data_IF_776205704044
#
_entry.id   IF_776205704044
#
_cell.length_a   1.000
_cell.length_b   1.000
_cell.length_c   1.000
_cell.angle_alpha   90.00
_cell.angle_beta   90.00
_cell.angle_gamma   90.00
#
_symmetry.space_group_name_H-M   'P 1'
#
loop_
_entity.id
_entity.type
_entity.pdbx_description
1 polymer ?
#
# COMPACT_ATOMS: atom_id res chain seq x y z
N UNK A 1 34.86 -13.70 24.86
CA UNK A 1 33.60 -14.73 25.33
C UNK A 1 32.34 -14.14 24.77
N UNK A 2 31.88 -12.70 24.53
CA UNK A 2 31.23 -12.39 23.94
C UNK A 2 30.58 -13.26 22.56
N UNK A 3 31.68 -13.11 22.02
CA UNK A 3 31.30 -13.83 20.36
C UNK A 3 30.65 -15.48 20.21
N UNK A 4 31.10 -15.98 21.34
CA UNK A 4 30.86 -17.24 21.81
C UNK A 4 29.43 -17.51 22.71
N UNK A 5 29.20 -16.65 23.18
CA UNK A 5 27.45 -16.01 23.97
C UNK A 5 26.74 -16.45 22.88
N UNK A 6 26.86 -15.11 21.84
CA UNK A 6 26.00 -14.48 20.71
C UNK A 6 26.04 -16.10 19.62
N UNK A 7 27.10 -16.97 19.29
CA UNK A 7 27.15 -17.65 18.60
C UNK A 7 26.54 -19.25 19.62
N UNK A 8 26.56 -19.01 20.34
CA UNK A 8 25.45 -20.13 21.09
C UNK A 8 24.35 -19.97 20.86
N UNK A 9 23.81 -18.11 21.12
CA UNK A 9 22.35 -17.78 20.91
C UNK A 9 21.40 -17.71 19.62
N UNK A 10 22.68 -17.84 18.88
CA UNK A 10 22.50 -17.73 17.43
C UNK A 10 22.48 -19.84 16.85
N UNK A 11 22.62 -20.40 17.71
CA UNK A 11 22.42 -21.99 17.10
C UNK A 11 21.15 -22.56 17.91
N UNK A 12 21.08 -21.97 19.27
CA UNK A 12 19.54 -21.93 19.82
C UNK A 12 18.39 -21.83 19.28
N UNK A 13 18.80 -20.11 18.61
CA UNK A 13 17.42 -19.95 17.79
C UNK A 13 17.62 -20.73 16.49
N UNK A 14 18.19 -20.97 15.95
CA UNK A 14 17.86 -22.40 14.94
C UNK A 14 17.44 -23.22 15.16
N UNK A 15 18.16 -23.71 15.98
CA UNK A 15 17.80 -25.16 16.40
C UNK A 15 16.32 -25.26 17.10
N UNK A 16 15.90 -24.03 17.57
CA UNK A 16 14.41 -24.07 17.77
C UNK A 16 13.59 -24.30 16.79
N UNK A 17 14.24 -23.80 15.28
CA UNK A 17 13.15 -23.74 13.93
C UNK A 17 12.68 -25.12 13.56
N UNK A 18 14.81 -25.61 13.67
CA UNK A 18 14.58 -27.09 13.39
C UNK A 18 14.39 -28.18 13.73
N UNK A 19 13.64 -28.14 15.15
CA UNK A 19 13.14 -29.11 15.90
C UNK A 19 11.91 -29.16 15.82
N UNK A 20 11.02 -28.55 14.88
CA UNK A 20 9.85 -29.03 14.90
C UNK A 20 9.79 -29.40 13.30
N UNK A 21 9.00 -30.54 13.23
CA UNK A 21 8.94 -31.36 11.77
C UNK A 21 8.17 -30.55 10.67
N UNK A 22 7.89 -28.78 10.70
CA UNK A 22 7.22 -28.54 10.16
C UNK A 22 7.81 -26.88 10.33
N UNK A 23 7.47 -26.02 9.49
CA UNK A 23 7.81 -24.70 9.54
C UNK A 23 5.72 -23.76 8.88
N UNK A 24 5.66 -22.99 9.51
CA UNK A 24 4.35 -22.01 9.46
C UNK A 24 5.12 -21.09 8.81
N UNK A 25 4.57 -20.78 7.26
CA UNK A 25 4.69 -19.81 6.65
C UNK A 25 3.63 -18.76 6.72
N UNK A 26 4.03 -17.68 6.60
CA UNK A 26 2.92 -16.20 7.19
C UNK A 26 2.09 -16.03 5.77
N UNK A 27 0.71 -16.01 5.81
CA UNK A 27 -0.29 -16.08 4.84
C UNK A 27 0.10 -14.81 4.24
N UNK A 28 0.83 -14.20 3.66
CA UNK A 28 0.91 -12.71 3.32
C UNK A 28 1.83 -13.31 1.43
N UNK A 29 0.63 -13.61 0.93
CA UNK A 29 0.45 -14.21 -0.38
C UNK A 29 -0.50 -13.53 -1.22
N UNK A 30 -0.74 -13.74 -2.73
CA UNK A 30 -1.55 -13.10 -3.71
C UNK A 30 -2.46 -14.31 -3.98
N UNK A 31 -3.48 -14.11 -4.20
CA UNK A 31 -4.93 -15.25 -5.24
C UNK A 31 -5.62 -14.93 -6.25
N UNK A 32 -5.54 -15.46 -7.16
CA UNK A 32 -6.00 -15.46 -8.43
C UNK A 32 -7.64 -16.34 -8.24
N UNK A 33 -8.36 -14.92 -8.92
CA UNK A 33 -10.14 -15.64 -9.21
C UNK A 33 -10.21 -15.77 -10.48
N UNK A 34 -10.27 -17.18 -10.53
CA UNK A 34 -10.16 -17.85 -11.53
C UNK A 34 -11.34 -17.39 -12.31
N UNK A 35 -12.82 -17.31 -12.23
CA UNK A 35 -13.76 -16.85 -12.74
C UNK A 35 -13.57 -15.47 -13.65
N UNK A 36 -12.29 -14.67 -13.40
CA UNK A 36 -11.75 -13.18 -14.15
C UNK A 36 -10.94 -13.78 -14.62
N UNK A 37 -9.82 -14.81 -14.86
CA UNK A 37 -8.73 -15.29 -14.99
C UNK A 37 -9.23 -15.49 -16.51
N UNK A 38 -8.38 -14.94 -17.38
CA UNK A 38 -7.58 -15.80 -18.57
C UNK A 38 -7.06 -16.35 -19.23
N UNK A 39 -5.84 -16.27 -18.73
CA UNK A 39 -4.82 -16.92 -18.44
C UNK A 39 -3.55 -16.21 -19.36
N UNK A 40 -3.37 -15.12 -19.31
CA UNK A 40 -2.50 -14.19 -20.57
C UNK A 40 -1.25 -13.59 -19.90
N UNK A 41 -1.24 -14.33 -18.85
CA UNK A 41 0.81 -14.50 -18.63
C UNK A 41 0.95 -13.21 -17.73
N UNK A 42 0.93 -12.10 -18.10
CA UNK A 42 1.15 -11.11 -17.67
C UNK A 42 1.79 -10.71 -16.16
N UNK A 43 0.68 -11.52 -15.18
CA UNK A 43 1.50 -11.57 -13.85
C UNK A 43 2.26 -12.52 -13.79
N UNK A 44 2.54 -13.62 -14.65
CA UNK A 44 4.25 -14.15 -14.55
C UNK A 44 5.25 -13.48 -14.91
N UNK A 45 5.23 -13.22 -15.71
CA UNK A 45 6.39 -12.13 -16.71
C UNK A 45 6.81 -11.00 -15.46
N UNK A 46 6.04 -10.54 -14.40
CA UNK A 46 6.19 -9.28 -13.72
C UNK A 46 6.89 -9.80 -12.38
N UNK A 47 6.38 -11.25 -12.14
CA UNK A 47 6.55 -11.68 -10.81
C UNK A 47 8.39 -12.26 -10.74
N UNK A 48 9.16 -10.92 -9.86
CA UNK A 48 10.72 -11.07 -9.88
C UNK A 48 10.91 -12.66 -8.77
N UNK A 49 9.90 -13.26 -8.17
CA UNK A 49 9.83 -14.50 -7.78
C UNK A 49 9.92 -15.68 -7.83
N UNK A 50 9.18 -15.38 -9.12
CA UNK A 50 9.07 -16.72 -10.14
C UNK A 50 7.88 -17.78 -9.51
N UNK A 51 7.24 -16.78 -8.77
CA UNK A 51 6.15 -17.48 -8.08
C UNK A 51 4.34 -17.72 -8.50
N UNK A 52 4.61 -17.18 -10.17
CA UNK A 52 3.45 -17.33 -10.54
C UNK A 52 3.54 -18.00 -11.99
N UNK A 53 2.83 -19.40 -12.56
CA UNK A 53 2.84 -19.99 -13.35
C UNK A 53 1.33 -19.97 -14.13
N UNK A 54 1.13 -20.24 -15.56
CA UNK A 54 -0.10 -20.66 -16.09
C UNK A 54 -0.46 -21.79 -16.36
N UNK A 55 -1.60 -22.80 -16.11
CA UNK A 55 -2.05 -23.87 -16.11
C UNK A 55 -2.31 -23.52 -17.19
N UNK A 56 -2.14 -24.42 -18.32
CA UNK A 56 -2.66 -24.37 -19.64
C UNK A 56 -3.59 -25.23 -19.98
N UNK A 57 -4.31 -26.31 -19.38
CA UNK A 57 -5.15 -26.73 -19.43
C UNK A 57 -6.54 -26.15 -18.59
N UNK A 58 -6.13 -25.37 -17.73
CA UNK A 58 -7.49 -24.80 -17.13
C UNK A 58 -7.28 -23.55 -17.47
N UNK A 59 -5.83 -23.13 -18.79
CA UNK A 59 -5.95 -21.35 -18.85
C UNK A 59 -6.29 -20.66 -17.48
N UNK A 60 -5.95 -20.68 -16.77
CA UNK A 60 -5.46 -19.70 -15.65
C UNK A 60 -4.13 -19.91 -14.94
N UNK A 61 -3.90 -18.61 -14.02
CA UNK A 61 -2.78 -18.25 -13.26
C UNK A 61 -2.81 -18.83 -12.01
N UNK A 62 -1.72 -19.66 -11.51
CA UNK A 62 -1.46 -20.78 -10.65
C UNK A 62 -0.05 -20.05 -9.70
N UNK A 63 -0.58 -19.46 -8.34
CA UNK A 63 0.63 -19.01 -7.53
C UNK A 63 1.20 -20.24 -6.75
N UNK A 64 2.34 -20.38 -6.98
CA UNK A 64 3.32 -21.19 -5.77
C UNK A 64 3.31 -20.50 -4.47
N UNK A 65 2.31 -20.81 -3.48
CA UNK A 65 2.52 -20.24 -2.38
C UNK A 65 3.78 -20.36 -1.55
N UNK A 66 4.50 -21.01 -1.94
CA UNK A 66 5.98 -21.14 -1.25
C UNK A 66 6.63 -19.81 -1.19
N UNK A 67 6.85 -19.73 -3.27
CA UNK A 67 7.61 -18.66 -3.57
C UNK A 67 6.95 -17.13 -3.36
N UNK A 68 5.93 -17.29 -3.38
CA UNK A 68 5.10 -15.53 -2.99
C UNK A 68 5.43 -15.08 -1.84
N UNK A 69 5.91 -13.86 -2.30
CA UNK A 69 5.94 -12.93 -0.68
C UNK A 69 5.40 -11.53 -0.54
N UNK A 70 4.31 -12.00 -1.25
CA UNK A 70 3.22 -11.14 -1.36
C UNK A 70 3.40 -9.63 -1.28
N UNK A 71 4.17 -9.30 -3.03
CA UNK A 71 4.80 -7.88 -3.06
C UNK A 71 3.74 -7.28 -3.59
N UNK A 72 2.43 -8.17 -3.87
CA UNK A 72 1.77 -7.67 -4.77
C UNK A 72 2.01 -6.85 -6.60
N UNK A 73 3.39 -6.54 -7.05
CA UNK A 73 3.15 -6.44 -8.42
C UNK A 73 2.31 -6.61 -9.19
N UNK A 74 1.33 -8.02 -9.00
CA UNK A 74 1.31 -8.83 -10.28
C UNK A 74 -0.40 -7.89 -9.77
N UNK A 75 -1.11 -7.53 -9.27
CA UNK A 75 -2.01 -6.83 -8.81
C UNK A 75 -2.50 -6.10 -9.86
N UNK A 76 -1.79 -4.41 -9.82
CA UNK A 76 -2.34 -3.46 -11.23
C UNK A 76 -2.00 -4.19 -12.77
N UNK A 77 -0.83 -5.23 -12.74
CA UNK A 77 -0.51 -5.89 -14.03
C UNK A 77 -2.16 -6.63 -14.62
N UNK A 78 -2.60 -6.92 -13.77
CA UNK A 78 -3.55 -7.85 -13.95
C UNK A 78 -4.48 -7.52 -14.83
N UNK A 79 -4.76 -7.01 -16.27
CA UNK A 79 -6.12 -6.46 -17.18
C UNK A 79 -6.78 -6.55 -16.51
N UNK A 80 -7.37 -7.78 -16.40
CA UNK A 80 -8.95 -8.28 -15.77
C UNK A 80 -9.59 -8.60 -13.91
N UNK A 81 -8.27 -7.73 -12.98
CA UNK A 81 -8.67 -7.54 -11.79
C UNK A 81 -8.77 -8.64 -11.40
N UNK A 82 -7.92 -9.95 -11.80
CA UNK A 82 -7.76 -11.43 -11.63
C UNK A 82 -7.21 -11.67 -10.25
N UNK A 83 -6.68 -11.26 -9.62
CA UNK A 83 -5.69 -10.81 -8.73
C UNK A 83 -5.98 -10.17 -7.64
N UNK A 84 -5.75 -10.72 -6.11
CA UNK A 84 -5.71 -10.17 -4.93
C UNK A 84 -5.01 -10.49 -4.11
N UNK A 85 -4.69 -9.74 -3.36
CA UNK A 85 -4.27 -10.07 -1.77
C UNK A 85 -4.67 -10.55 -1.08
N UNK A 86 -4.15 -12.01 -0.70
CA UNK A 86 -4.96 -12.80 0.28
C UNK A 86 -5.11 -11.81 1.88
N UNK A 87 -6.32 -11.74 2.39
CA UNK A 87 -6.89 -11.08 3.57
C UNK A 87 -6.33 -9.53 3.35
N UNK A 88 -6.69 -9.31 2.12
CA UNK A 88 -6.74 -7.58 2.05
C UNK A 88 -7.26 -7.26 0.51
N UNK A 89 -8.46 -7.84 0.39
CA UNK A 89 -9.09 -7.57 -0.87
C UNK A 89 -9.29 -6.08 -1.57
N UNK A 90 -9.45 -5.53 -2.34
CA UNK A 90 -9.75 -4.47 -2.54
C UNK A 90 -11.33 -3.78 -2.54
N UNK A 91 -12.31 -4.74 -2.31
CA UNK A 91 -13.39 -4.73 -1.23
C UNK A 91 -12.94 -4.06 0.03
N UNK A 92 -12.16 -4.81 0.55
CA UNK A 92 -11.92 -4.85 2.35
C UNK A 92 -11.40 -3.29 2.29
N UNK A 93 -10.13 -2.96 1.38
CA UNK A 93 -9.51 -1.31 0.94
C UNK A 93 -10.87 -0.79 1.24
N UNK A 94 -12.14 -0.82 -0.04
CA UNK A 94 -12.95 0.08 -0.41
C UNK A 94 -13.71 0.57 1.03
N UNK A 95 -14.19 -1.20 1.42
CA UNK A 95 -14.81 -0.53 3.10
C UNK A 95 -14.09 0.14 3.88
N UNK A 96 -12.84 0.23 3.62
CA UNK A 96 -12.04 0.78 5.16
C UNK A 96 -12.47 2.39 4.85
N UNK A 97 -12.12 2.62 3.37
CA UNK A 97 -12.06 3.82 3.03
C UNK A 97 -13.92 4.78 3.12
N UNK A 98 -14.73 3.75 2.85
CA UNK A 98 -16.05 4.22 3.06
C UNK A 98 -16.22 4.08 5.05
N UNK A 99 -15.52 3.54 5.40
CA UNK A 99 -15.89 3.68 6.85
C UNK A 99 -15.31 5.13 7.63
N UNK A 100 -14.32 5.15 7.09
CA UNK A 100 -13.53 6.53 7.21
C UNK A 100 -13.91 8.14 6.74
N UNK A 101 -14.77 7.84 5.13
CA UNK A 101 -15.07 8.65 4.88
C UNK A 101 -16.60 9.00 5.07
N UNK A 102 -17.04 8.08 6.10
CA UNK A 102 -18.47 8.86 6.52
C UNK A 102 -18.60 10.07 6.73
N UNK A 103 -19.86 10.48 6.40
CA UNK A 103 -20.15 11.83 6.36
C UNK A 103 -20.66 12.59 7.89
N UNK A 104 -19.48 12.98 8.19
CA UNK A 104 -19.69 13.71 9.45
C UNK A 104 -20.84 14.58 9.23
N UNK A 105 -20.88 15.55 10.46
CA UNK A 105 -22.09 16.43 10.58
C UNK A 105 -21.21 17.74 10.33
N UNK A 106 -21.68 18.41 8.83
CA UNK A 106 -21.16 19.74 8.72
C UNK A 106 -20.65 20.69 10.04
N UNK A 107 -19.19 20.25 9.91
CA UNK A 107 -18.65 21.77 10.77
C UNK A 107 -18.58 23.14 10.00
N UNK A 108 -18.28 23.95 11.11
CA UNK A 108 -18.86 25.31 10.31
C UNK A 108 -17.43 25.60 9.62
N UNK A 109 -16.08 25.03 9.94
CA UNK A 109 -14.72 25.22 9.48
C UNK A 109 -14.42 23.76 8.73
N UNK A 110 -13.96 23.95 7.78
CA UNK A 110 -13.58 23.33 6.67
C UNK A 110 -12.04 22.35 7.20
N UNK A 111 -12.00 20.99 7.27
CA UNK A 111 -11.26 19.92 8.13
C UNK A 111 -10.62 19.09 7.11
N UNK A 112 -9.75 18.76 6.20
CA UNK A 112 -9.51 17.87 5.18
C UNK A 112 -9.61 16.35 5.77
N UNK A 113 -9.83 15.70 5.04
CA UNK A 113 -9.97 14.25 5.42
C UNK A 113 -8.65 13.76 4.44
N UNK A 114 -7.33 12.82 5.17
CA UNK A 114 -6.05 12.35 4.03
C UNK A 114 -6.65 10.79 4.39
N UNK A 115 -6.54 10.47 3.19
CA UNK A 115 -6.15 8.46 3.48
C UNK A 115 -4.94 8.57 3.31
N UNK A 116 -4.54 7.90 3.95
CA UNK A 116 -2.83 7.39 3.81
C UNK A 116 -2.59 5.96 3.89
N UNK A 117 -2.56 5.39 2.76
CA UNK A 117 -1.92 4.18 2.08
C UNK A 117 -0.49 4.12 2.77
N UNK A 118 -0.01 3.06 3.78
CA UNK A 118 1.60 3.26 4.49
C UNK A 118 1.85 1.79 3.95
N UNK A 119 2.44 1.46 3.42
CA UNK A 119 3.53 -0.05 3.64
C UNK A 119 3.73 -0.27 5.11
N UNK A 120 3.65 -1.52 5.14
CA UNK A 120 3.88 -2.35 6.89
C UNK A 120 5.36 -2.00 7.29
N UNK A 121 6.50 -2.25 6.00
CA UNK A 121 7.95 -1.87 6.27
C UNK A 121 8.05 -0.48 6.19
N UNK A 122 8.70 0.54 7.06
CA UNK A 122 8.91 1.29 6.78
C UNK A 122 7.54 2.73 7.27
N UNK A 123 7.07 3.08 6.37
CA UNK A 123 5.86 4.17 7.07
C UNK A 123 5.05 3.66 8.26
N UNK A 124 4.66 2.56 7.77
CA UNK A 124 3.85 2.42 9.25
C UNK A 124 4.00 1.39 10.28
N UNK A 125 5.34 1.63 10.37
CA UNK A 125 6.56 1.49 11.69
C UNK A 125 6.80 2.97 12.19
N UNK A 126 7.03 3.63 10.98
CA UNK A 126 7.34 5.19 11.18
C UNK A 126 5.73 5.90 12.28
N UNK A 127 4.83 5.56 11.83
CA UNK A 127 3.27 5.79 12.76
C UNK A 127 3.41 5.03 13.94
N UNK A 128 3.67 3.93 13.97
CA UNK A 128 3.30 3.06 15.34
C UNK A 128 4.77 3.76 16.18
N UNK A 129 6.04 4.22 15.79
CA UNK A 129 6.98 5.06 16.56
C UNK A 129 6.58 6.45 17.05
N UNK A 130 5.81 6.96 15.68
CA UNK A 130 5.10 8.86 16.50
C UNK A 130 4.30 8.00 17.58
N UNK A 131 3.21 7.50 17.61
CA UNK A 131 2.25 7.41 18.37
C UNK A 131 3.01 6.55 19.55
N UNK A 132 3.92 5.99 19.79
CA UNK A 132 4.60 5.40 21.36
C UNK A 132 5.66 6.50 21.26
N UNK A 133 6.10 7.23 20.50
CA UNK A 133 6.98 8.62 21.34
C UNK A 133 5.81 10.17 21.46
N UNK A 134 4.46 9.55 21.50
CA UNK A 134 3.82 10.36 21.64
C UNK A 134 4.10 12.03 21.17
N UNK A 135 4.18 11.86 19.71
CA UNK A 135 4.51 12.76 18.77
C UNK A 135 3.15 13.33 18.62
N UNK A 136 2.95 14.70 18.65
CA UNK A 136 1.90 15.71 17.89
C UNK A 136 1.99 15.40 16.69
N UNK A 137 0.61 15.72 15.96
CA UNK A 137 0.78 15.79 14.48
C UNK A 137 -1.57 16.22 14.08
N UNK A 138 -1.54 16.85 13.72
CA UNK A 138 -3.20 17.16 12.96
C UNK A 138 -3.71 15.54 12.90
N UNK A 139 -5.04 15.56 13.20
CA UNK A 139 -6.41 14.70 13.46
C UNK A 139 -6.29 14.23 12.06
N UNK A 140 -5.78 14.40 10.72
CA UNK A 140 -6.57 14.63 9.97
C UNK A 140 -6.14 13.37 9.02
N UNK A 141 -5.05 12.53 8.97
CA UNK A 141 -4.73 11.52 8.52
C UNK A 141 -5.16 10.57 9.27
N UNK A 142 -6.02 9.17 8.17
CA UNK A 142 -6.71 7.98 8.83
C UNK A 142 -5.58 7.01 7.71
N UNK A 143 -5.22 6.42 8.17
CA UNK A 143 -3.72 5.35 7.72
C UNK A 143 -4.93 4.10 7.32
N UNK A 144 -4.38 3.29 6.05
CA UNK A 144 -4.85 2.02 5.96
C UNK A 144 -3.47 1.60 5.46
N UNK A 145 -3.33 0.65 6.60
CA UNK A 145 -2.38 -0.20 6.36
C UNK A 145 -2.17 -1.43 4.88
N UNK A 146 -1.11 -1.20 3.97
CA UNK A 146 -0.98 -2.33 3.24
C UNK A 146 0.57 -3.00 3.25
N UNK A 147 0.03 -4.31 2.56
CA UNK A 147 1.55 -4.86 2.74
C UNK A 147 2.65 -4.08 1.90
N UNK A 148 2.81 -3.53 0.55
CA UNK A 148 3.36 -2.92 -0.08
C UNK A 148 2.69 -2.33 -1.08
N UNK A 149 3.02 -0.80 -1.10
CA UNK A 149 2.32 0.36 -1.91
C UNK A 149 2.50 0.14 -3.66
N UNK A 150 3.32 -0.96 -3.94
CA UNK A 150 3.15 -1.45 -5.24
C UNK A 150 1.77 -1.97 -5.60
N UNK A 151 0.61 -2.58 -4.78
CA UNK A 151 -0.24 -3.32 -4.60
C UNK A 151 -1.19 -2.36 -5.43
N UNK A 152 -0.82 -0.77 -5.21
CA UNK A 152 -2.04 0.30 -5.11
C UNK A 152 -1.95 0.55 -6.98
N UNK A 153 -3.30 0.32 -7.26
CA UNK A 153 -3.61 0.83 -8.64
C UNK A 153 -4.26 2.03 -8.24
N UNK A 154 -4.77 2.53 -10.00
CA UNK A 154 -5.14 4.07 -10.00
C UNK A 154 -6.92 3.72 -9.07
N UNK A 155 -7.39 2.88 -9.61
CA UNK A 155 -8.64 2.61 -8.64
C UNK A 155 -8.68 2.99 -6.97
N UNK A 156 -7.74 2.61 -6.60
CA UNK A 156 -7.61 2.27 -4.59
C UNK A 156 -7.65 4.21 -4.49
N UNK A 157 -6.68 4.78 -5.55
CA UNK A 157 -6.06 6.18 -5.04
C UNK A 157 -7.50 6.91 -5.51
N UNK A 158 -8.01 6.97 -7.24
CA UNK A 158 -9.13 7.80 -7.29
C UNK A 158 -10.67 6.94 -6.65
N UNK A 159 -10.90 6.29 -6.14
CA UNK A 159 -11.90 5.85 -5.15
C UNK A 159 -12.00 6.84 -3.97
N UNK A 160 -11.30 6.62 -3.19
CA UNK A 160 -10.80 7.55 -2.02
C UNK A 160 -10.86 9.15 -2.12
N UNK A 161 -10.30 9.55 -3.35
CA UNK A 161 -11.24 10.91 -3.91
C UNK A 161 -12.50 11.66 -4.43
N UNK A 162 -12.95 10.13 -4.71
CA UNK A 162 -14.19 9.85 -5.66
C UNK A 162 -15.37 10.29 -4.41
N UNK A 163 -14.98 9.51 -3.23
CA UNK A 163 -15.94 9.14 -2.04
C UNK A 163 -15.63 10.35 -0.63
N UNK A 164 -14.69 11.10 -0.88
CA UNK A 164 -14.98 12.65 0.03
C UNK A 164 -13.33 12.74 0.33
N UNK A 165 -12.45 11.87 0.14
CA UNK A 165 -10.96 11.87 0.82
C UNK A 165 -10.45 13.93 0.15
N UNK A 166 -10.07 14.38 0.87
CA UNK A 166 -9.47 15.57 0.17
C UNK A 166 -7.87 16.14 -0.34
N UNK A 167 -7.29 14.45 0.74
CA UNK A 167 -5.71 14.20 -0.02
C UNK A 167 -5.63 12.44 -0.07
N UNK A 168 -4.93 12.05 -0.75
CA UNK A 168 -4.46 10.54 -0.57
C UNK A 168 -2.66 10.56 -0.31
N UNK A 169 -2.12 9.99 0.65
CA UNK A 169 -0.54 9.85 0.51
C UNK A 169 -0.59 7.94 0.43
N UNK A 170 0.10 8.41 -0.22
CA UNK A 170 0.57 6.64 -0.46
C UNK A 170 2.33 7.32 0.35
N UNK A 171 2.57 5.75 1.19
CA UNK A 171 4.28 6.24 1.27
C UNK A 171 4.54 4.30 1.41
N UNK A 172 6.20 4.20 1.23
CA UNK A 172 6.88 3.23 1.09
C UNK A 172 8.00 3.27 1.63
N UNK A 173 8.91 2.27 1.77
CA UNK A 173 9.89 2.42 2.71
C UNK A 173 10.91 2.89 1.24
N UNK A 174 12.31 3.75 1.80
CA UNK A 174 13.14 4.40 0.88
C UNK A 174 13.56 3.25 -0.20
N UNK A 175 13.55 3.81 -1.59
CA UNK A 175 13.87 3.04 -2.69
C UNK A 175 15.40 2.47 -1.89
N UNK A 176 15.28 1.27 -2.45
CA UNK A 176 16.65 0.47 -1.67
C UNK A 176 16.31 -0.44 -0.64
N UNK A 177 15.47 -0.11 0.43
CA UNK A 177 15.35 -0.48 1.62
C UNK A 177 13.96 -1.36 1.96
N UNK A 178 13.22 -1.46 0.60
CA UNK A 178 11.87 -2.04 0.63
C UNK A 178 12.54 -3.62 0.43
N UNK A 179 11.59 -4.80 0.94
CA UNK A 179 12.24 -6.17 1.00
C UNK A 179 11.93 -6.78 -0.28
N UNK A 180 10.86 -5.77 -1.31
CA UNK A 180 10.14 -5.96 -2.84
C UNK A 180 11.40 -5.29 -3.55
N UNK A 181 12.23 -5.95 -3.82
CA UNK A 181 13.11 -4.72 -5.39
C UNK A 181 12.43 -4.46 -6.28
N UNK A 182 12.75 -3.41 -6.68
CA UNK A 182 11.95 -2.57 -7.94
C UNK A 182 10.52 -1.67 -7.80
N UNK A 183 9.63 -1.77 -6.00
CA UNK A 183 8.83 -1.62 -5.40
C UNK A 183 8.44 -0.10 -5.66
N UNK A 184 9.21 0.45 -5.25
CA UNK A 184 9.56 1.92 -5.19
C UNK A 184 9.17 2.50 -6.77
N UNK A 185 9.55 1.97 -7.49
CA UNK A 185 9.98 2.68 -8.79
C UNK A 185 9.11 2.35 -9.74
N UNK A 186 8.29 1.48 -9.71
CA UNK A 186 6.93 0.56 -10.31
C UNK A 186 5.94 1.63 -9.09
N UNK A 187 5.73 1.86 -8.44
CA UNK A 187 4.68 2.61 -7.28
C UNK A 187 5.01 3.90 -8.18
N UNK A 188 5.99 4.74 -8.33
CA UNK A 188 6.73 5.68 -8.66
C UNK A 188 5.88 5.92 -10.31
N UNK A 189 6.41 5.42 -10.76
CA UNK A 189 6.19 5.59 -12.89
C UNK A 189 4.13 5.50 -12.46
N UNK A 190 3.66 4.69 -11.68
CA UNK A 190 2.33 4.89 -11.65
C UNK A 190 1.82 5.81 -11.48
N UNK A 191 1.76 6.46 -10.06
CA UNK A 191 1.58 7.40 -9.50
C UNK A 191 1.68 8.50 -10.17
N UNK A 192 2.87 8.67 -11.13
CA UNK A 192 3.34 9.95 -11.88
C UNK A 192 2.01 10.09 -13.11
N UNK A 193 1.99 8.35 -13.88
CA UNK A 193 0.93 8.44 -14.54
C UNK A 193 -0.43 9.26 -14.29
N UNK A 194 -0.97 8.82 -12.92
CA UNK A 194 -2.20 9.30 -12.67
C UNK A 194 -1.99 10.53 -12.57
N UNK A 195 -0.82 11.07 -11.47
CA UNK A 195 -0.80 12.68 -11.58
C UNK A 195 -1.12 13.31 -12.38
N UNK A 196 -0.66 12.73 -13.75
CA UNK A 196 -0.41 13.24 -14.67
C UNK A 196 -1.85 13.35 -15.85
N UNK A 197 -3.24 12.12 -15.60
CA UNK A 197 -4.05 12.20 -16.22
C UNK A 197 -4.97 12.95 -15.10
N UNK A 198 -4.80 13.12 -13.96
CA UNK A 198 -5.35 13.68 -13.06
C UNK A 198 -5.30 15.76 -13.20
N UNK A 199 -3.98 15.64 -13.74
CA UNK A 199 -3.95 17.01 -13.75
C UNK A 199 -4.37 17.76 -15.61
N UNK A 200 -4.26 16.84 -16.35
CA UNK A 200 -4.64 16.95 -17.95
C UNK A 200 -6.53 16.79 -17.79
N UNK A 201 -6.95 16.74 -16.58
CA UNK A 201 -9.03 16.87 -16.36
C UNK A 201 -9.11 17.89 -15.71
N UNK A 202 -7.52 19.10 -14.97
CA UNK A 202 -8.19 20.08 -14.45
C UNK A 202 -7.96 19.76 -13.51
N UNK A 203 -7.76 18.92 -13.00
CA UNK A 203 -7.85 18.41 -11.36
C UNK A 203 -6.43 18.60 -10.26
N UNK A 204 -6.75 18.91 -9.32
CA UNK A 204 -5.36 18.92 -8.75
C UNK A 204 -4.43 17.74 -8.58
N UNK A 205 -3.26 17.26 -9.16
CA UNK A 205 -2.47 16.54 -8.97
C UNK A 205 -1.66 16.35 -7.15
N UNK A 206 -1.52 17.72 -6.88
CA UNK A 206 -0.96 17.68 -5.26
C UNK A 206 -1.84 17.30 -4.43
N UNK A 207 -2.99 16.44 -4.75
CA UNK A 207 -3.87 16.34 -3.59
C UNK A 207 -3.13 14.51 -3.49
N UNK A 208 -2.54 13.98 -4.46
CA UNK A 208 -1.68 12.51 -4.53
C UNK A 208 -0.75 12.94 -4.30
N UNK A 209 0.16 11.97 -3.26
CA UNK A 209 1.48 12.60 -2.83
C UNK A 209 1.68 11.63 -2.81
N UNK A 210 3.08 11.17 -2.85
CA UNK A 210 4.27 9.96 -2.89
C UNK A 210 5.41 9.99 -1.66
N UNK A 211 5.66 9.45 -0.64
CA UNK A 211 6.64 10.33 0.22
C UNK A 211 7.27 8.58 0.74
N UNK A 212 8.69 8.45 0.83
CA UNK A 212 9.74 7.61 1.03
C UNK A 212 9.74 7.87 3.22
N UNK A 213 9.37 7.37 3.53
CA UNK A 213 9.67 7.01 5.08
C UNK A 213 10.61 5.72 5.58
N UNK A 214 11.50 6.08 6.50
CA UNK A 214 12.27 4.50 7.07
C UNK A 214 11.24 4.48 8.29
N UNK A 215 11.64 3.35 9.13
CA UNK A 215 10.44 3.06 10.62
C UNK A 215 10.73 4.05 11.76
N UNK A 216 12.79 4.50 11.87
CA UNK A 216 12.95 5.33 12.10
C UNK A 216 12.31 7.01 12.28
N UNK A 217 11.74 7.42 10.85
CA UNK A 217 12.00 8.39 10.77
C UNK A 217 10.30 9.21 10.66
N UNK A 218 9.53 8.77 11.89
CA UNK A 218 8.58 9.31 12.84
C UNK A 218 8.01 10.57 12.72
N UNK A 219 9.47 11.59 13.32
CA UNK A 219 9.15 12.67 13.10
C UNK A 219 8.69 13.71 11.85
N UNK A 220 9.44 12.66 10.46
CA UNK A 220 9.55 13.38 9.18
C UNK A 220 8.13 12.98 8.77
N UNK A 221 7.71 12.07 9.11
CA UNK A 221 6.13 11.54 8.67
C UNK A 221 5.22 11.71 9.46
N UNK A 222 5.25 12.76 10.90
CA UNK A 222 4.49 13.42 11.24
C UNK A 222 4.24 14.75 10.82
N UNK A 223 5.20 15.48 10.82
CA UNK A 223 5.46 16.88 9.95
C UNK A 223 4.83 16.81 8.62
N UNK A 224 5.40 15.97 7.80
CA UNK A 224 4.55 15.73 6.60
C UNK A 224 3.13 16.21 6.50
N UNK A 225 2.51 14.76 7.39
CA UNK A 225 1.28 15.26 7.60
C UNK A 225 0.42 16.51 7.69
N UNK A 226 0.94 17.16 8.79
CA UNK A 226 0.82 18.49 9.29
C UNK A 226 0.73 19.15 8.31
N UNK A 227 1.94 19.94 7.03
CA UNK A 227 1.93 20.08 5.91
C UNK A 227 1.08 20.36 4.85
N UNK A 228 0.61 18.92 4.81
CA UNK A 228 -0.31 18.26 3.57
C UNK A 228 -1.90 18.84 4.01
N UNK A 229 -2.10 18.85 5.90
CA UNK A 229 -3.36 19.50 5.84
C UNK A 229 -3.22 21.33 5.87
N UNK A 230 -1.99 21.55 6.31
CA UNK A 230 -2.14 23.07 5.82
C UNK A 230 -2.61 23.18 3.80
N UNK A 231 -1.22 22.71 3.11
CA UNK A 231 -1.67 22.44 1.87
C UNK A 231 -3.57 22.27 1.15
N UNK A 232 -3.70 21.15 1.93
CA UNK A 232 -5.63 21.25 1.86
C UNK A 232 -6.16 22.07 2.00
N UNK A 233 -6.18 22.68 3.39
CA UNK A 233 -6.73 23.56 4.22
C UNK A 233 -6.69 25.38 2.79
N UNK A 234 -5.56 25.46 2.57
CA UNK A 234 -5.36 26.61 1.65
C UNK A 234 -6.35 26.14 0.16
N UNK A 235 -6.14 25.16 -0.14
CA UNK A 235 -6.70 24.67 -1.36
C UNK A 235 -8.02 24.41 -1.30
N UNK A 236 -8.62 24.30 -0.39
CA UNK A 236 -10.01 24.09 -0.02
C UNK A 236 -10.90 22.50 0.04
N UNK A 237 -11.90 22.10 0.09
CA UNK A 237 -12.47 20.74 -0.29
C UNK A 237 -12.24 20.07 -1.49
N UNK A 238 -11.95 18.79 -1.97
CA UNK A 238 -11.91 18.26 -3.48
C UNK A 238 -13.38 18.11 -3.17
N UNK A 239 -13.97 18.42 -4.72
CA UNK A 239 -15.39 18.46 -4.74
C UNK A 239 -15.48 16.88 -5.82
N UNK A 240 -15.91 15.99 -4.82
CA UNK A 240 -16.53 14.61 -5.13
C UNK A 240 -17.16 14.89 -6.31
N UNK A 241 -17.72 15.31 -6.91
CA UNK A 241 -18.69 15.67 -7.63
C UNK A 241 -17.42 15.72 -9.37
N UNK A 242 -16.49 16.68 -9.22
CA UNK A 242 -15.34 16.87 -10.30
C UNK A 242 -14.46 15.43 -10.18
N UNK A 243 -14.25 15.18 -9.17
CA UNK A 243 -13.33 13.54 -9.07
C UNK A 243 -14.24 12.70 -10.28
N UNK A 244 -15.46 12.48 -9.28
CA UNK A 244 -16.33 11.22 -9.99
C UNK A 244 -16.15 11.27 -11.94
N UNK A 245 -16.29 12.54 -12.45
CA UNK A 245 -16.32 12.87 -13.70
C UNK A 245 -14.77 12.24 -14.70
N UNK A 246 -13.94 11.92 -13.78
CA UNK A 246 -12.58 11.04 -13.73
C UNK A 246 -12.85 9.93 -14.34
N UNK A 247 -13.15 9.45 -15.69
CA UNK A 247 -13.11 8.04 -16.41
C UNK A 247 -11.46 7.66 -16.36
#
# INVERSE_FOLDING_TARGET
PETVAQASGAASKALALLAHDSVEKSPIIVQVDAEKCDGCGRCAEECIFDAITIDKIQNIAVIDEMKCKGCAYCIPECPHGAIEQKNLSDLQIYNMINAILTKDKKTETFEPKIICFLSEIGPYQAADLAGTGRMEYRPNAFIIKVLSISMLNENHILYALKHGADGVLISGSHPGESPYPGACLKAKERIDLIKSKVKNAGLDPNRIRLEWYAGRQAKGLATYVDNFVEYLKMTGPADSANWRSLN
#
